data_IF_242681867698
#
_entry.id   IF_242681867698
#
_cell.length_a   1.000
_cell.length_b   1.000
_cell.length_c   1.000
_cell.angle_alpha   90.00
_cell.angle_beta   90.00
_cell.angle_gamma   90.00
#
_symmetry.space_group_name_H-M   'P 1'
#
loop_
_entity.id
_entity.type
_entity.pdbx_description
1 polymer ?
#
# COMPACT_ATOMS: atom_id res chain seq x y z
N UNK A 1 -19.65 9.06 -14.79
CA UNK A 1 -18.86 9.36 -12.93
C UNK A 1 -19.30 7.93 -12.47
N UNK A 2 -17.80 7.39 -12.23
CA UNK A 2 -18.65 6.25 -10.96
C UNK A 2 -18.78 6.93 -9.68
N UNK A 3 -19.58 7.05 -8.56
CA UNK A 3 -19.50 7.45 -7.10
C UNK A 3 -18.58 6.27 -6.52
N UNK A 4 -17.71 6.58 -6.43
CA UNK A 4 -16.86 6.03 -5.65
C UNK A 4 -17.42 5.95 -4.21
N UNK A 5 -17.92 5.20 -3.41
CA UNK A 5 -18.25 5.35 -1.76
C UNK A 5 -16.94 5.65 -0.93
N UNK A 6 -17.13 6.71 -0.17
CA UNK A 6 -16.67 7.42 0.69
C UNK A 6 -16.01 6.32 1.76
N UNK A 7 -17.34 5.42 2.32
CA UNK A 7 -17.12 4.19 3.15
C UNK A 7 -16.16 2.99 2.80
N UNK A 8 -15.83 2.81 1.64
CA UNK A 8 -14.84 1.73 1.58
C UNK A 8 -13.22 2.05 1.52
N UNK A 9 -13.05 3.52 1.58
CA UNK A 9 -11.49 4.38 1.68
C UNK A 9 -11.39 3.96 3.24
N UNK A 10 -11.89 3.96 4.24
CA UNK A 10 -11.43 3.58 5.12
C UNK A 10 -11.80 2.20 6.09
N UNK A 11 -10.95 1.78 7.02
CA UNK A 11 -11.39 0.66 7.97
C UNK A 11 -10.36 1.40 9.36
N UNK A 12 -10.76 1.90 10.11
CA UNK A 12 -9.67 2.35 11.04
C UNK A 12 -9.55 0.88 11.96
N UNK A 13 -8.33 1.24 11.98
CA UNK A 13 -6.88 0.28 12.59
C UNK A 13 -6.58 -0.94 11.90
N UNK A 14 -7.24 -0.75 10.28
CA UNK A 14 -6.98 -1.39 9.16
C UNK A 14 -6.09 -0.95 7.76
N UNK A 15 -6.65 0.07 7.37
CA UNK A 15 -6.52 0.54 6.21
C UNK A 15 -7.02 2.16 5.84
N UNK A 16 -6.42 3.02 5.26
CA UNK A 16 -7.21 4.14 4.34
C UNK A 16 -6.55 4.37 3.59
N UNK A 17 -7.21 5.27 2.58
CA UNK A 17 -6.35 5.23 1.03
C UNK A 17 -6.41 6.84 1.08
N UNK A 18 -5.38 7.45 0.94
CA UNK A 18 -5.68 9.09 0.62
C UNK A 18 -4.76 9.62 -0.87
N UNK A 19 -5.91 10.13 -1.04
CA UNK A 19 -5.69 10.60 -3.06
C UNK A 19 -4.81 11.34 -3.27
N UNK A 20 -4.11 11.09 -4.09
CA UNK A 20 -3.33 11.90 -4.90
C UNK A 20 -3.93 13.45 -5.17
N UNK A 21 -3.75 14.62 -5.20
CA UNK A 21 -4.47 16.08 -5.99
C UNK A 21 -3.60 15.84 -7.00
N UNK A 22 -4.56 16.46 -8.20
CA UNK A 22 -4.09 16.60 -9.54
C UNK A 22 -3.69 17.98 -9.46
N UNK A 23 -3.11 17.93 -9.98
CA UNK A 23 -2.30 19.61 -10.12
C UNK A 23 -2.42 20.21 -11.68
N UNK A 24 -2.22 19.29 -12.34
CA UNK A 24 -1.95 19.26 -14.02
C UNK A 24 -2.24 18.29 -14.64
N UNK A 25 -2.78 18.37 -15.93
CA UNK A 25 -2.59 17.15 -17.06
C UNK A 25 -3.02 18.16 -18.29
N UNK A 26 -1.50 17.68 -18.89
CA UNK A 26 -1.29 18.31 -20.74
C UNK A 26 -1.39 16.92 -21.45
N UNK A 27 -1.50 17.00 -22.73
CA UNK A 27 -1.02 15.69 -23.29
C UNK A 27 0.26 15.11 -23.39
N UNK A 28 0.28 13.79 -22.79
CA UNK A 28 1.64 12.93 -22.07
C UNK A 28 1.69 12.86 -20.55
N UNK A 29 1.11 13.85 -20.22
CA UNK A 29 1.75 14.54 -18.85
C UNK A 29 0.83 14.48 -17.60
N UNK A 30 0.92 13.76 -16.57
CA UNK A 30 -0.12 13.80 -15.53
C UNK A 30 0.88 14.24 -14.19
N UNK A 31 0.20 15.74 -13.62
CA UNK A 31 1.47 15.95 -12.59
C UNK A 31 0.17 16.32 -11.41
N UNK A 32 0.58 15.09 -10.57
CA UNK A 32 0.06 15.04 -9.00
C UNK A 32 1.09 15.38 -7.90
N UNK A 33 0.46 15.63 -6.88
CA UNK A 33 1.26 16.26 -5.82
C UNK A 33 0.43 15.33 -4.40
N UNK A 34 1.12 14.80 -3.59
CA UNK A 34 1.23 14.25 -2.24
C UNK A 34 0.40 15.55 -1.54
N UNK A 35 -0.54 15.30 -0.42
CA UNK A 35 -1.24 16.51 0.30
C UNK A 35 -0.05 16.40 1.65
N UNK A 36 0.18 17.67 1.86
CA UNK A 36 1.03 18.38 2.72
C UNK A 36 1.12 17.80 3.83
N UNK A 37 0.25 17.10 4.61
CA UNK A 37 -0.05 17.01 5.60
C UNK A 37 0.58 15.68 5.87
N UNK A 38 0.54 14.57 4.65
CA UNK A 38 0.82 13.26 4.50
C UNK A 38 2.85 13.25 4.78
N UNK A 39 3.76 14.13 4.41
CA UNK A 39 4.13 14.57 4.12
C UNK A 39 5.40 14.66 5.33
N UNK A 40 4.40 15.39 6.25
CA UNK A 40 5.05 15.97 7.87
C UNK A 40 5.48 14.65 8.44
N UNK A 41 4.58 13.92 8.07
CA UNK A 41 5.23 12.49 9.36
C UNK A 41 6.40 11.35 8.98
N UNK A 42 6.76 11.57 7.50
CA UNK A 42 7.60 10.97 6.98
C UNK A 42 9.07 10.72 7.35
N UNK A 43 9.48 9.59 8.10
CA UNK A 43 11.03 9.40 8.99
C UNK A 43 11.34 8.31 7.61
N UNK A 44 11.03 7.86 6.47
CA UNK A 44 11.73 7.27 5.56
C UNK A 44 11.14 6.78 4.15
N UNK A 45 11.84 6.58 3.40
CA UNK A 45 11.28 6.23 2.00
C UNK A 45 11.73 4.99 1.39
N UNK A 46 11.32 3.93 1.20
CA UNK A 46 11.75 2.64 0.61
C UNK A 46 11.49 2.48 -0.52
N UNK A 47 12.27 2.21 -1.46
CA UNK A 47 12.17 2.14 -2.96
C UNK A 47 12.09 0.34 -2.95
N UNK A 48 10.81 -0.19 -3.76
CA UNK A 48 10.90 -1.75 -3.69
C UNK A 48 9.86 -1.91 -4.81
N UNK A 49 11.04 -3.19 -5.95
CA UNK A 49 10.86 -3.55 -7.06
C UNK A 49 10.82 -4.83 -6.97
N UNK A 50 9.53 -4.83 -7.21
CA UNK A 50 8.94 -6.59 -7.78
C UNK A 50 9.21 -7.11 -9.33
N UNK A 51 10.47 -7.97 -9.18
CA UNK A 51 10.38 -8.40 -10.37
C UNK A 51 9.14 -9.76 -11.25
N UNK A 52 9.21 -10.01 -11.94
CA UNK A 52 7.80 -10.73 -12.72
C UNK A 52 7.89 -12.06 -11.36
N UNK A 53 6.15 -12.56 -10.80
CA UNK A 53 5.95 -13.24 -10.10
C UNK A 53 6.82 -13.16 -8.61
N UNK A 54 7.05 -11.91 -8.28
CA UNK A 54 7.71 -12.45 -6.99
C UNK A 54 6.86 -11.87 -5.81
N UNK A 55 6.58 -13.02 -4.60
CA UNK A 55 6.05 -12.64 -3.76
C UNK A 55 6.72 -12.26 -2.06
N UNK A 56 6.19 -11.09 -1.04
CA UNK A 56 7.09 -10.45 -0.41
C UNK A 56 5.73 -10.92 1.07
N UNK A 57 6.36 -11.40 2.04
CA UNK A 57 7.24 -12.07 2.49
C UNK A 57 7.64 -13.50 1.53
N UNK A 58 8.72 -14.12 1.33
CA UNK A 58 8.60 -15.56 0.63
C UNK A 58 8.57 -16.45 1.76
N UNK A 59 8.42 -17.51 0.85
CA UNK A 59 8.81 -18.91 1.75
C UNK A 59 9.80 -18.99 2.73
N UNK A 60 8.61 -18.68 4.23
CA UNK A 60 9.82 -19.47 5.23
C UNK A 60 9.73 -20.93 6.12
N UNK A 61 10.34 -21.36 5.94
CA UNK A 61 10.29 -23.30 6.33
C UNK A 61 9.55 -23.21 5.75
N UNK A 62 8.21 -24.18 6.29
CA UNK A 62 6.81 -24.74 5.53
C UNK A 62 6.06 -23.56 4.83
N UNK A 63 5.86 -22.72 5.67
CA UNK A 63 5.09 -21.75 5.31
C UNK A 63 5.31 -20.78 4.33
N UNK A 64 4.46 -21.28 3.29
CA UNK A 64 4.66 -20.64 1.53
C UNK A 64 4.20 -19.64 1.75
N UNK A 65 3.51 -18.62 2.35
CA UNK A 65 2.81 -17.53 2.13
C UNK A 65 2.98 -16.52 3.54
N UNK A 66 3.78 -16.19 3.98
CA UNK A 66 3.56 -15.69 5.15
C UNK A 66 3.70 -14.27 5.49
N UNK A 67 3.50 -13.50 6.59
CA UNK A 67 3.11 -12.14 6.71
C UNK A 67 4.15 -11.38 7.19
N UNK A 68 4.10 -10.27 7.08
CA UNK A 68 4.45 -8.85 7.82
C UNK A 68 3.96 -8.45 9.04
N UNK A 69 4.82 -7.84 9.81
CA UNK A 69 3.61 -6.73 10.37
C UNK A 69 4.78 -6.15 11.45
N UNK A 70 4.48 -4.83 11.23
CA UNK A 70 5.50 -3.95 11.98
C UNK A 70 4.77 -3.39 13.04
N UNK A 71 5.53 -3.28 14.66
CA UNK A 71 4.88 -2.77 15.68
C UNK A 71 5.16 -1.17 15.67
N UNK A 72 6.37 -0.96 15.19
CA UNK A 72 6.79 0.55 14.98
C UNK A 72 6.95 1.21 13.58
N UNK A 73 6.00 0.90 12.68
CA UNK A 73 6.00 1.90 11.69
C UNK A 73 4.77 1.66 10.93
N UNK A 74 4.46 2.87 10.44
CA UNK A 74 3.05 2.87 9.25
C UNK A 74 3.80 2.85 8.06
N UNK A 75 2.97 1.87 6.98
CA UNK A 75 3.15 1.60 5.96
C UNK A 75 2.32 2.63 5.08
N UNK A 76 2.94 3.22 3.94
CA UNK A 76 2.10 4.21 2.78
C UNK A 76 2.56 3.98 1.67
N UNK A 77 1.70 2.93 1.04
CA UNK A 77 2.86 2.45 -0.62
C UNK A 77 1.75 3.62 -1.38
N UNK A 78 2.64 3.63 -2.26
CA UNK A 78 2.25 4.34 -4.11
C UNK A 78 2.81 3.31 -5.13
N UNK A 79 2.33 2.96 -6.07
CA UNK A 79 2.55 2.07 -7.05
C UNK A 79 2.81 2.89 -8.03
N UNK A 80 3.90 2.72 -8.65
CA UNK A 80 4.54 3.55 -10.01
C UNK A 80 4.36 3.01 -11.35
N UNK A 81 4.55 1.66 -11.35
CA UNK A 81 4.85 0.89 -12.47
C UNK A 81 4.10 -0.33 -11.75
N UNK A 82 3.07 -1.18 -12.92
CA UNK A 82 2.56 -2.81 -12.93
C UNK A 82 1.40 -2.52 -11.48
N UNK A 83 1.25 -3.58 -11.21
CA UNK A 83 0.19 -4.32 -9.92
C UNK A 83 0.91 -4.89 -8.76
N UNK A 84 0.67 -4.23 -8.15
CA UNK A 84 0.85 -4.87 -6.63
C UNK A 84 -0.61 -5.38 -5.86
N UNK A 85 -0.44 -6.61 -5.03
CA UNK A 85 -1.74 -7.54 -4.74
C UNK A 85 -0.89 -7.11 -3.72
N UNK A 86 -2.07 -7.05 -2.77
CA UNK A 86 -1.69 -6.86 -1.49
C UNK A 86 -2.84 -7.34 -0.56
N UNK A 87 -2.30 -7.90 0.98
CA UNK A 87 -3.61 -8.44 1.53
C UNK A 87 -3.04 -7.85 3.14
N UNK A 88 -4.31 -7.39 3.53
CA UNK A 88 -4.26 -6.92 5.05
C UNK A 88 -5.20 -7.50 5.77
N UNK A 89 -4.38 -7.63 7.24
CA UNK A 89 -5.38 -8.65 7.97
C UNK A 89 -4.88 -7.48 9.62
N UNK A 90 -5.91 -7.54 10.35
CA UNK A 90 -5.80 -7.01 11.81
C UNK A 90 -6.35 -8.39 13.12
N UNK A 91 -5.97 -8.64 13.90
CA UNK A 91 -6.78 -9.66 14.51
C UNK A 91 -8.21 -8.75 15.35
N UNK A 92 -8.12 -7.19 15.65
CA UNK A 92 -9.56 -6.82 15.87
C UNK A 92 -10.23 -7.02 14.48
N UNK A 93 -10.33 -7.05 13.17
CA UNK A 93 -11.13 -6.91 12.44
C UNK A 93 -11.25 -8.37 11.74
N UNK A 94 -9.92 -9.55 11.71
CA UNK A 94 -11.06 -10.73 11.99
C UNK A 94 -11.05 -11.41 10.97
N UNK A 95 -10.77 -10.59 9.84
CA UNK A 95 -10.93 -11.35 8.48
C UNK A 95 -9.95 -10.48 7.45
N UNK A 96 -9.59 -11.49 6.52
CA UNK A 96 -8.39 -10.87 5.41
C UNK A 96 -9.07 -9.75 4.32
N UNK A 97 -8.18 -8.55 4.30
CA UNK A 97 -8.84 -7.86 2.99
C UNK A 97 -7.98 -7.63 1.73
N UNK A 98 -8.18 -7.60 0.48
CA UNK A 98 -7.12 -7.80 -0.30
C UNK A 98 -7.65 -6.72 -1.38
N UNK A 99 -6.48 -5.97 -1.91
CA UNK A 99 -6.52 -4.69 -2.58
C UNK A 99 -5.45 -5.07 -3.68
N UNK A 100 -5.59 -4.45 -4.84
CA UNK A 100 -4.69 -4.61 -6.33
C UNK A 100 -4.43 -2.60 -6.27
N UNK A 101 -3.32 -2.84 -6.12
CA UNK A 101 -2.85 -1.35 -6.20
C UNK A 101 -1.92 -0.76 -7.76
N UNK A 102 -2.36 -0.33 -8.55
CA UNK A 102 -1.97 0.52 -9.71
C UNK A 102 -1.67 1.76 -9.46
N UNK A 103 -0.76 2.64 -10.31
CA UNK A 103 -0.65 3.91 -10.83
C UNK A 103 -2.05 4.70 -10.74
N UNK A 104 -2.89 4.21 -11.24
CA UNK A 104 -4.11 5.05 -11.30
C UNK A 104 -5.32 4.52 -10.79
N UNK A 105 -5.33 3.39 -10.28
CA UNK A 105 -6.36 2.94 -9.33
C UNK A 105 -6.53 2.03 -8.01
N UNK A 106 -7.65 1.55 -7.75
CA UNK A 106 -7.12 0.71 -6.51
C UNK A 106 -8.26 -0.04 -6.32
N UNK A 107 -8.29 -1.10 -6.37
CA UNK A 107 -9.01 -2.56 -6.31
C UNK A 107 -9.44 -2.90 -4.11
N UNK A 108 -10.57 -3.31 -4.05
CA UNK A 108 -10.72 -3.65 -2.52
C UNK A 108 -11.69 -5.10 -3.09
N UNK A 109 -10.90 -6.40 -2.80
CA UNK A 109 -11.66 -7.09 -3.12
C UNK A 109 -12.55 -7.62 -4.00
N UNK A 110 -11.61 -7.27 -5.36
CA UNK A 110 -12.32 -7.01 -6.82
C UNK A 110 -13.10 -5.94 -7.42
N UNK A 111 -13.44 -4.46 -6.29
CA UNK A 111 -14.03 -4.04 -6.69
C UNK A 111 -13.08 -2.92 -6.82
N UNK A 112 -13.26 -1.70 -7.90
CA UNK A 112 -12.72 -0.57 -8.06
C UNK A 112 -13.43 0.65 -6.83
N UNK A 113 -12.12 0.85 -6.15
CA UNK A 113 -12.78 1.50 -4.80
C UNK A 113 -11.80 3.44 -5.35
N UNK A 114 -10.89 3.01 -6.09
CA UNK A 114 -10.35 4.34 -6.61
C UNK A 114 -9.74 4.82 -7.60
N UNK A 115 -10.44 5.39 -8.65
CA UNK A 115 -9.99 5.70 -9.90
C UNK A 115 -9.42 6.22 -10.42
N UNK A 116 -8.50 7.35 -9.26
CA UNK A 116 -7.11 7.88 -9.57
C UNK A 116 -6.19 7.72 -8.99
N UNK A 117 -4.61 8.08 -8.58
CA UNK A 117 -3.87 7.79 -8.00
C UNK A 117 -3.87 7.62 -6.77
N UNK A 118 -3.49 6.99 -5.87
CA UNK A 118 -3.72 6.87 -4.46
C UNK A 118 -2.81 5.83 -3.68
N UNK A 119 -2.73 6.37 -2.63
CA UNK A 119 -1.68 5.56 -1.63
C UNK A 119 -2.83 4.99 -0.69
N UNK A 120 -2.24 3.86 -0.27
CA UNK A 120 -2.67 2.44 0.50
C UNK A 120 -2.15 3.01 2.00
N UNK A 121 -2.80 3.09 2.73
CA UNK A 121 -1.98 3.11 4.04
C UNK A 121 -2.64 1.92 5.16
N UNK A 122 -1.66 1.83 5.85
CA UNK A 122 -1.98 0.58 6.67
C UNK A 122 -1.25 1.24 8.28
N UNK A 123 -1.84 1.09 9.44
CA UNK A 123 -1.06 1.25 10.48
C UNK A 123 -0.36 0.19 11.19
N UNK A 124 0.84 0.59 12.53
CA UNK A 124 1.20 -0.44 12.78
C UNK A 124 -0.04 -1.99 13.10
N UNK A 125 0.46 -3.01 13.66
CA UNK A 125 0.35 -4.29 14.19
C UNK A 125 -1.11 -4.98 13.00
N UNK A 126 -0.71 -4.30 11.61
CA UNK A 126 -1.75 -4.66 10.68
C UNK A 126 -0.48 -5.86 9.80
N UNK A 127 -1.28 -7.04 9.70
CA UNK A 127 -0.30 -8.03 9.44
C UNK A 127 -0.55 -7.57 7.69
N UNK A 128 0.87 -7.90 6.77
CA UNK A 128 0.41 -7.05 5.35
C UNK A 128 1.75 -8.55 4.63
N UNK A 129 0.83 -8.92 3.26
CA UNK A 129 1.77 -9.43 2.26
C UNK A 129 1.19 -9.19 0.89
N UNK A 130 2.39 -8.87 0.23
CA UNK A 130 2.86 -8.48 -0.74
C UNK A 130 3.45 -9.39 -2.41
N UNK A 131 2.16 -9.54 -2.98
CA UNK A 131 2.66 -9.58 -4.25
C UNK A 131 2.50 -8.91 -5.85
N UNK A 132 3.16 -10.07 -6.77
CA UNK A 132 3.36 -8.95 -7.89
C UNK A 132 2.73 -10.24 -9.32
N UNK A 133 2.13 -10.38 -10.33
CA UNK A 133 2.58 -11.24 -11.60
C UNK A 133 3.59 -10.89 -12.81
N UNK A 134 2.84 -11.40 -13.34
CA UNK A 134 4.07 -11.57 -14.88
C UNK A 134 4.89 -10.58 -15.30
N UNK A 135 4.05 -9.18 -14.61
CA UNK A 135 4.74 -7.98 -15.39
C UNK A 135 5.57 -7.72 -14.54
N UNK A 136 5.69 -7.87 -12.91
CA UNK A 136 6.26 -7.27 -11.96
C UNK A 136 5.68 -5.66 -11.63
N UNK A 137 6.23 -5.07 -10.47
CA UNK A 137 6.19 -3.68 -10.17
C UNK A 137 6.40 -2.94 -9.50
N UNK A 138 7.06 -1.88 -9.41
CA UNK A 138 7.32 -0.47 -8.61
C UNK A 138 6.78 0.01 -7.70
N UNK A 139 7.50 0.40 -6.41
CA UNK A 139 6.42 0.95 -5.37
C UNK A 139 7.59 1.62 -5.26
N UNK A 140 6.91 2.87 -3.99
CA UNK A 140 7.89 3.70 -3.10
C UNK A 140 7.15 3.27 -2.10
N UNK A 141 7.53 3.12 -0.50
CA UNK A 141 6.83 2.94 0.84
C UNK A 141 7.09 4.45 1.85
N UNK A 142 6.50 5.21 2.10
CA UNK A 142 6.61 6.27 2.83
C UNK A 142 6.02 5.80 4.23
N UNK A 143 7.36 5.67 4.86
CA UNK A 143 7.51 5.25 6.68
C UNK A 143 7.19 5.98 7.24
N UNK A 144 6.14 6.14 8.26
CA UNK A 144 6.23 6.53 9.66
C UNK A 144 6.84 5.95 10.39
N UNK A 145 7.83 6.38 11.03
CA UNK A 145 8.39 5.08 11.95
C UNK A 145 8.41 6.13 13.61
N UNK A 146 8.57 4.79 14.26
CA UNK A 146 7.91 5.31 15.98
C UNK A 146 9.44 4.95 16.66
N UNK A 147 9.75 5.58 18.22
CA UNK A 147 10.34 5.21 18.47
C UNK A 147 10.30 3.67 18.85
N UNK A 148 11.25 2.88 18.75
CA UNK A 148 11.53 1.33 19.10
C UNK A 148 11.52 1.05 17.94
N UNK A 149 11.52 1.42 16.53
CA UNK A 149 12.15 1.05 15.33
C UNK A 149 13.07 0.41 14.91
N UNK A 150 13.37 -0.57 14.59
CA UNK A 150 14.53 -1.08 14.38
C UNK A 150 14.56 -1.92 13.09
N UNK A 151 15.45 -1.98 11.55
CA UNK A 151 15.36 -2.63 10.82
C UNK A 151 15.99 -3.89 10.91
N UNK A 152 16.07 -4.18 11.53
CA UNK A 152 16.37 -5.92 12.10
C UNK A 152 15.29 -6.69 12.18
N UNK A 153 14.43 -5.68 12.73
CA UNK A 153 13.14 -6.27 13.69
C UNK A 153 12.06 -6.45 12.33
N UNK A 154 12.01 -5.43 11.50
CA UNK A 154 10.64 -4.85 10.35
C UNK A 154 11.22 -6.52 9.42
N UNK A 155 12.61 -6.13 9.15
CA UNK A 155 12.66 -7.18 7.74
C UNK A 155 13.92 -8.71 7.86
#
# INVERSE_FOLDING_TARGET
MNNISDEVLEIEGLYKIVHLQKFRETEGVLFEVFPKEFLENVSGVDKVIHRGNAVSPGKIGDVERPWYMHPFQWDNLIVLKGKRYIDLYSVKHGKKESFIVTPDEIYHNGTLICNSAGILTWPPYVFHRVESKEEGSASLNFAYRYDGFDVKDNF
#
